data_IF_752872112123
#
_entry.id   IF_752872112123
#
_cell.length_a   1.000
_cell.length_b   1.000
_cell.length_c   1.000
_cell.angle_alpha   90.00
_cell.angle_beta   90.00
_cell.angle_gamma   90.00
#
_symmetry.space_group_name_H-M   'P 1'
#
loop_
_entity.id
_entity.type
_entity.pdbx_description
1 polymer ?
#
# COMPACT_ATOMS: atom_id res chain seq x y z
N UNK A 1 -9.72 -27.67 -25.25
CA UNK A 1 -9.91 -26.71 -26.39
C UNK A 1 -8.76 -26.56 -27.22
N UNK A 2 -8.07 -27.26 -28.45
CA UNK A 2 -6.73 -26.65 -28.45
C UNK A 2 -6.58 -25.52 -28.96
N UNK A 3 -5.32 -25.44 -28.20
CA UNK A 3 -4.85 -23.90 -28.26
C UNK A 3 -4.31 -23.28 -29.41
N UNK A 4 -5.35 -22.04 -29.52
CA UNK A 4 -5.28 -21.16 -30.33
C UNK A 4 -3.62 -20.55 -31.07
N UNK A 5 -3.22 -20.30 -32.19
CA UNK A 5 -2.05 -20.20 -32.96
C UNK A 5 -1.19 -19.32 -31.98
N UNK A 6 0.12 -19.45 -31.34
CA UNK A 6 0.93 -19.09 -30.29
C UNK A 6 1.47 -18.01 -30.98
N UNK A 7 0.84 -16.36 -30.81
CA UNK A 7 0.98 -15.59 -31.25
C UNK A 7 2.51 -14.44 -31.02
N UNK A 8 2.89 -13.66 -32.02
CA UNK A 8 3.71 -13.06 -31.36
C UNK A 8 3.62 -12.43 -29.94
N UNK A 9 4.78 -11.91 -29.09
CA UNK A 9 4.41 -11.43 -27.66
C UNK A 9 3.76 -9.91 -27.87
N UNK A 10 2.62 -10.07 -27.29
CA UNK A 10 2.10 -8.87 -27.48
C UNK A 10 1.64 -8.48 -25.84
N UNK A 11 2.34 -7.81 -25.05
CA UNK A 11 2.63 -7.71 -23.61
C UNK A 11 1.08 -6.26 -23.10
N UNK A 12 0.53 -5.75 -23.92
CA UNK A 12 -0.38 -4.70 -23.89
C UNK A 12 -1.65 -5.40 -24.54
N UNK A 13 -2.24 -6.44 -24.63
CA UNK A 13 -3.11 -7.41 -24.80
C UNK A 13 -3.69 -8.12 -24.31
N UNK A 14 -2.72 -8.23 -23.16
CA UNK A 14 -2.90 -9.30 -21.39
C UNK A 14 -2.48 -10.50 -21.81
N UNK A 15 -1.59 -11.32 -22.96
CA UNK A 15 -1.61 -12.56 -22.89
C UNK A 15 -0.44 -12.41 -23.59
N UNK A 16 0.17 -13.22 -22.68
CA UNK A 16 1.93 -12.90 -22.32
C UNK A 16 2.58 -14.85 -22.93
N UNK A 17 3.27 -14.52 -23.74
CA UNK A 17 3.58 -16.26 -24.65
C UNK A 17 5.15 -15.85 -24.93
N UNK A 18 5.98 -17.09 -24.39
CA UNK A 18 7.40 -16.73 -24.45
C UNK A 18 7.99 -18.15 -25.47
N UNK A 19 8.77 -18.32 -26.06
CA UNK A 19 9.55 -19.93 -26.56
C UNK A 19 10.79 -19.61 -25.95
N UNK A 20 11.04 -20.15 -24.71
CA UNK A 20 12.23 -20.18 -24.16
C UNK A 20 13.17 -21.47 -24.86
N UNK A 21 13.52 -21.45 -25.30
CA UNK A 21 14.82 -22.24 -25.36
C UNK A 21 16.15 -22.84 -24.76
N UNK A 22 16.74 -21.79 -23.82
CA UNK A 22 17.26 -22.21 -22.73
C UNK A 22 16.21 -22.88 -21.60
N UNK A 23 17.51 -22.58 -20.58
CA UNK A 23 16.73 -23.04 -19.24
C UNK A 23 16.20 -21.72 -18.77
N UNK A 24 14.86 -22.05 -18.11
CA UNK A 24 13.96 -21.34 -17.84
C UNK A 24 14.05 -21.96 -16.43
N UNK A 25 14.22 -20.24 -15.41
CA UNK A 25 14.14 -20.43 -13.48
C UNK A 25 13.16 -19.84 -13.47
N UNK A 26 12.31 -20.30 -12.27
CA UNK A 26 11.58 -19.22 -11.22
C UNK A 26 12.11 -19.42 -10.33
N UNK A 27 11.86 -18.32 -8.88
CA UNK A 27 12.41 -17.55 -7.73
C UNK A 27 10.94 -18.09 -6.87
N UNK A 28 12.13 -18.95 -5.89
CA UNK A 28 11.11 -19.17 -4.67
C UNK A 28 11.84 -18.65 -3.31
N UNK A 29 10.96 -17.74 -2.58
CA UNK A 29 11.44 -17.10 -0.89
C UNK A 29 11.86 -18.14 -0.46
N UNK A 30 13.30 -18.24 0.16
CA UNK A 30 13.87 -19.03 0.79
C UNK A 30 13.44 -19.45 2.35
N UNK A 31 12.95 -20.23 2.65
CA UNK A 31 12.15 -20.14 4.12
C UNK A 31 13.23 -20.12 5.15
N UNK A 32 14.59 -20.50 5.08
CA UNK A 32 15.58 -21.19 5.98
C UNK A 32 16.04 -19.27 6.17
N UNK A 33 16.13 -18.51 4.97
CA UNK A 33 16.60 -16.89 5.66
C UNK A 33 15.68 -16.21 6.70
N UNK A 34 15.37 -15.84 8.01
CA UNK A 34 14.74 -15.29 8.62
C UNK A 34 15.31 -13.45 8.89
N UNK A 35 16.31 -13.42 8.23
CA UNK A 35 16.72 -11.51 8.16
C UNK A 35 16.65 -11.02 7.07
N UNK A 36 17.24 -12.00 5.93
CA UNK A 36 17.05 -10.63 4.65
C UNK A 36 16.29 -11.82 3.94
N UNK A 37 15.48 -11.47 2.57
CA UNK A 37 14.69 -12.12 2.07
C UNK A 37 16.19 -12.75 1.03
N UNK A 38 16.35 -13.82 0.85
CA UNK A 38 17.11 -15.13 -0.07
C UNK A 38 15.55 -15.52 -1.03
N UNK A 39 16.59 -15.45 -2.34
CA UNK A 39 15.45 -16.27 -3.27
C UNK A 39 16.44 -16.78 -4.14
N UNK A 40 15.75 -18.13 -4.18
CA UNK A 40 16.06 -19.76 -4.51
C UNK A 40 16.13 -20.26 -5.64
N UNK A 41 16.91 -19.50 -7.07
CA UNK A 41 16.44 -19.72 -8.52
C UNK A 41 16.14 -21.05 -9.02
N UNK A 42 15.01 -21.80 -8.97
CA UNK A 42 14.49 -23.66 -9.10
C UNK A 42 14.55 -23.41 -10.92
N UNK A 43 15.03 -24.66 -11.35
CA UNK A 43 14.28 -24.47 -12.99
C UNK A 43 13.14 -25.04 -13.03
N UNK A 44 12.60 -24.95 -14.22
CA UNK A 44 11.18 -25.71 -14.51
C UNK A 44 11.79 -26.79 -15.57
N UNK A 45 11.41 -27.73 -15.38
CA UNK A 45 11.44 -29.03 -15.89
C UNK A 45 10.12 -29.63 -16.10
N UNK A 46 10.22 -30.28 -16.98
CA UNK A 46 8.80 -31.01 -17.63
C UNK A 46 8.50 -32.05 -17.08
N UNK A 47 7.16 -32.74 -15.66
CA UNK A 47 7.13 -33.80 -15.07
C UNK A 47 7.25 -34.87 -15.72
N UNK A 48 6.82 -34.85 -17.33
CA UNK A 48 6.70 -36.52 -17.56
C UNK A 48 8.25 -36.72 -18.35
N UNK A 49 8.49 -35.73 -18.60
CA UNK A 49 9.68 -36.68 -19.61
C UNK A 49 11.02 -35.66 -18.99
N UNK A 50 11.27 -34.69 -18.03
CA UNK A 50 12.70 -34.46 -17.54
C UNK A 50 13.15 -32.96 -18.54
N UNK A 51 12.67 -32.55 -19.49
CA UNK A 51 12.89 -31.89 -20.45
C UNK A 51 12.75 -30.30 -19.96
N UNK A 52 13.80 -29.47 -20.22
CA UNK A 52 14.33 -28.37 -19.27
C UNK A 52 14.56 -26.90 -20.05
N UNK A 53 14.55 -27.40 -21.53
CA UNK A 53 14.61 -26.94 -22.75
C UNK A 53 14.12 -26.45 -23.76
N UNK A 54 13.65 -25.60 -24.54
CA UNK A 54 12.79 -25.99 -25.58
C UNK A 54 11.64 -25.34 -24.94
N UNK A 55 11.35 -24.95 -23.49
CA UNK A 55 9.61 -24.73 -23.54
C UNK A 55 8.62 -23.81 -23.57
N UNK A 56 7.81 -23.85 -23.85
CA UNK A 56 6.62 -22.70 -24.20
C UNK A 56 5.78 -22.53 -22.77
N UNK A 57 6.17 -20.67 -22.75
CA UNK A 57 5.07 -20.74 -21.37
C UNK A 57 4.35 -19.44 -21.95
N UNK A 58 3.21 -20.14 -21.59
CA UNK A 58 1.89 -19.21 -21.21
C UNK A 58 1.31 -18.31 -20.67
N UNK A 59 0.63 -17.24 -20.25
CA UNK A 59 0.25 -16.75 -19.66
C UNK A 59 -1.61 -16.52 -19.83
N UNK A 60 -2.25 -17.18 -19.31
CA UNK A 60 -3.89 -16.93 -19.72
C UNK A 60 -4.17 -16.49 -18.97
N UNK A 61 -5.14 -14.90 -19.48
CA UNK A 61 -5.76 -13.99 -19.08
C UNK A 61 -7.34 -14.86 -18.45
N UNK A 62 -7.42 -14.65 -17.52
CA UNK A 62 -9.10 -15.57 -17.38
C UNK A 62 -9.02 -15.45 -15.72
N UNK A 63 -10.27 -16.47 -15.43
CA UNK A 63 -10.70 -17.14 -13.99
C UNK A 63 -9.78 -17.69 -13.29
N UNK A 64 -8.63 -18.67 -13.76
CA UNK A 64 -7.63 -19.06 -13.31
C UNK A 64 -6.36 -18.49 -13.84
N UNK A 65 -5.72 -17.38 -13.41
CA UNK A 65 -4.31 -16.67 -13.55
C UNK A 65 -3.53 -17.41 -13.76
N UNK A 66 -3.14 -18.49 -14.66
CA UNK A 66 -1.71 -19.05 -14.26
C UNK A 66 -0.77 -19.40 -15.41
N UNK A 67 0.50 -19.50 -15.40
CA UNK A 67 1.15 -19.99 -16.30
C UNK A 67 1.22 -21.54 -16.85
N UNK A 68 0.82 -21.73 -18.15
CA UNK A 68 1.08 -22.99 -18.65
C UNK A 68 2.13 -23.13 -19.28
N UNK A 69 2.72 -24.24 -19.32
CA UNK A 69 4.13 -24.65 -19.63
C UNK A 69 3.82 -25.73 -20.83
N UNK A 70 4.76 -25.87 -21.68
CA UNK A 70 4.55 -27.34 -23.24
C UNK A 70 6.18 -27.41 -23.24
N UNK A 71 6.15 -28.38 -23.12
CA UNK A 71 7.56 -29.35 -23.50
C UNK A 71 7.48 -29.23 -24.59
N UNK A 72 8.41 -29.32 -25.63
CA UNK A 72 9.04 -29.78 -27.26
C UNK A 72 8.58 -31.02 -27.72
N UNK A 73 8.04 -31.96 -26.70
CA UNK A 73 7.71 -33.35 -27.09
C UNK A 73 6.15 -33.40 -27.06
N UNK A 74 5.13 -32.00 -26.47
CA UNK A 74 4.02 -31.50 -26.19
C UNK A 74 3.36 -32.28 -25.13
N UNK A 75 3.98 -32.41 -24.26
CA UNK A 75 3.18 -32.72 -22.94
C UNK A 75 3.23 -31.15 -22.30
N UNK A 76 1.93 -30.92 -21.95
CA UNK A 76 1.71 -29.71 -20.88
C UNK A 76 0.91 -29.66 -19.69
N UNK A 77 1.30 -28.47 -19.18
CA UNK A 77 0.81 -28.33 -17.47
C UNK A 77 1.29 -27.51 -17.27
N UNK A 78 0.06 -27.13 -15.97
CA UNK A 78 -0.16 -25.91 -15.41
C UNK A 78 1.39 -25.51 -14.07
N UNK A 79 2.03 -24.60 -14.33
CA UNK A 79 3.29 -24.09 -13.56
C UNK A 79 2.24 -23.27 -12.57
N UNK A 80 2.00 -24.06 -11.54
CA UNK A 80 1.38 -22.65 -10.32
C UNK A 80 2.53 -22.28 -9.63
N UNK A 81 3.56 -22.71 -9.79
CA UNK A 81 4.90 -22.30 -8.57
C UNK A 81 5.21 -20.75 -9.37
N UNK A 82 5.37 -20.56 -10.68
CA UNK A 82 5.71 -19.35 -11.29
C UNK A 82 4.45 -18.33 -10.62
N UNK A 83 4.86 -17.05 -9.92
CA UNK A 83 4.48 -16.22 -9.36
C UNK A 83 4.11 -15.37 -10.93
N UNK A 84 2.92 -14.97 -11.20
CA UNK A 84 2.27 -14.32 -12.23
C UNK A 84 2.71 -12.81 -12.30
N UNK A 85 3.11 -12.18 -11.11
CA UNK A 85 3.51 -10.80 -11.52
C UNK A 85 5.22 -10.66 -11.81
N UNK A 86 6.05 -11.97 -10.96
CA UNK A 86 7.44 -12.10 -11.94
C UNK A 86 7.50 -12.50 -13.48
N UNK A 87 6.48 -13.38 -13.48
CA UNK A 87 6.28 -13.51 -15.42
C UNK A 87 5.48 -12.45 -16.03
N UNK A 88 4.85 -11.84 -15.71
CA UNK A 88 4.14 -10.40 -16.39
C UNK A 88 5.39 -9.47 -16.51
N UNK A 89 6.06 -9.38 -15.54
CA UNK A 89 7.07 -8.55 -15.44
C UNK A 89 8.39 -8.61 -16.50
N UNK A 90 8.82 -10.44 -16.41
CA UNK A 90 10.06 -10.83 -17.04
C UNK A 90 9.33 -10.54 -18.58
N UNK A 91 8.20 -10.89 -18.88
CA UNK A 91 7.67 -11.03 -20.48
C UNK A 91 7.50 -9.27 -20.72
N UNK A 92 7.47 -8.32 -19.82
CA UNK A 92 7.73 -6.90 -20.31
C UNK A 92 8.94 -6.31 -20.47
N UNK A 93 9.78 -7.31 -19.45
CA UNK A 93 11.63 -7.25 -19.81
C UNK A 93 12.02 -7.53 -21.16
N UNK A 94 11.41 -8.46 -21.68
CA UNK A 94 11.82 -9.29 -23.07
C UNK A 94 11.51 -8.67 -23.84
N UNK A 95 10.31 -7.80 -23.55
CA UNK A 95 9.54 -6.95 -24.69
C UNK A 95 10.71 -5.65 -25.13
N UNK A 96 11.82 -5.41 -24.19
CA UNK A 96 12.11 -4.20 -24.42
C UNK A 96 11.92 -3.20 -23.18
N UNK A 97 10.61 -3.44 -22.47
CA UNK A 97 10.57 -2.26 -21.53
C UNK A 97 10.80 -2.63 -19.77
N UNK A 98 12.08 -2.11 -20.01
CA UNK A 98 12.81 -2.14 -18.75
C UNK A 98 12.44 -1.35 -17.47
N UNK A 99 11.81 -1.96 -16.74
CA UNK A 99 11.55 -0.83 -15.22
C UNK A 99 12.37 -1.38 -14.39
N UNK A 100 12.97 -0.67 -13.54
CA UNK A 100 13.89 -0.63 -12.57
C UNK A 100 13.62 -1.40 -11.11
N UNK A 101 12.24 -1.54 -11.36
CA UNK A 101 11.91 -1.74 -10.07
C UNK A 101 11.94 -3.68 -10.33
N UNK A 102 12.15 -4.36 -11.25
CA UNK A 102 12.14 -6.03 -11.97
C UNK A 102 13.48 -6.02 -12.37
N UNK A 103 14.43 -5.38 -12.20
CA UNK A 103 16.08 -5.58 -12.55
C UNK A 103 16.61 -6.68 -11.10
N UNK A 104 15.61 -6.76 -10.15
CA UNK A 104 16.38 -7.75 -9.13
C UNK A 104 15.60 -8.92 -9.34
N UNK A 105 14.81 -9.07 -10.47
CA UNK A 105 14.58 -10.57 -10.80
C UNK A 105 15.23 -10.81 -11.86
N UNK A 106 15.84 -10.47 -12.64
CA UNK A 106 17.22 -11.18 -13.27
C UNK A 106 18.28 -11.02 -12.40
N UNK A 107 18.60 -10.77 -11.49
CA UNK A 107 19.58 -10.85 -9.85
C UNK A 107 19.19 -11.86 -9.75
N UNK A 108 17.93 -12.07 -9.32
CA UNK A 108 17.69 -13.07 -8.53
C UNK A 108 17.70 -14.87 -9.24
N UNK A 109 17.60 -14.45 -10.60
CA UNK A 109 18.00 -15.81 -11.37
C UNK A 109 16.87 -15.97 -12.14
N UNK A 110 15.58 -15.34 -12.10
CA UNK A 110 14.30 -15.32 -12.51
C UNK A 110 14.72 -15.41 -14.26
N UNK A 111 14.18 -16.08 -14.94
CA UNK A 111 14.35 -16.09 -16.58
C UNK A 111 15.83 -17.03 -16.92
N UNK A 112 15.65 -17.04 -18.39
CA UNK A 112 16.61 -17.57 -18.89
C UNK A 112 18.01 -17.65 -18.31
N UNK A 113 18.63 -18.39 -18.56
CA UNK A 113 20.34 -18.82 -17.99
C UNK A 113 20.83 -19.50 -18.97
N UNK A 114 21.86 -18.63 -20.08
CA UNK A 114 22.59 -17.37 -19.28
C UNK A 114 21.48 -16.59 -19.88
N UNK A 115 21.28 -15.37 -18.82
CA UNK A 115 20.16 -14.31 -19.10
C UNK A 115 20.88 -13.46 -20.22
N UNK A 116 20.11 -12.99 -20.68
CA UNK A 116 20.13 -12.38 -22.50
C UNK A 116 21.12 -11.08 -22.51
N UNK A 117 21.73 -10.63 -23.20
CA UNK A 117 23.08 -9.56 -22.85
C UNK A 117 21.72 -8.53 -22.47
N UNK A 118 22.72 -8.12 -21.16
CA UNK A 118 21.77 -6.25 -21.39
C UNK A 118 22.89 -5.69 -20.69
N UNK A 119 22.88 -3.93 -21.07
CA UNK A 119 23.61 -2.99 -20.59
C UNK A 119 22.77 -2.73 -19.15
N UNK A 120 23.37 -3.27 -18.42
CA UNK A 120 23.11 -2.85 -16.75
C UNK A 120 23.51 -1.37 -16.63
N UNK A 121 24.60 -0.57 -17.45
CA UNK A 121 25.09 0.59 -16.97
C UNK A 121 24.01 1.86 -17.29
N UNK A 122 23.94 1.43 -18.85
CA UNK A 122 22.80 2.36 -19.57
C UNK A 122 21.11 2.57 -18.84
N UNK A 123 20.87 1.02 -18.18
CA UNK A 123 19.78 0.99 -17.75
C UNK A 123 19.51 1.29 -16.59
N UNK A 124 21.03 1.75 -15.68
CA UNK A 124 20.74 2.29 -14.41
C UNK A 124 20.81 3.71 -14.70
N UNK A 125 21.44 4.23 -15.37
CA UNK A 125 21.26 5.63 -15.88
C UNK A 125 20.02 5.94 -16.35
N UNK A 126 19.38 5.45 -17.72
CA UNK A 126 17.91 5.41 -17.85
C UNK A 126 17.08 6.03 -16.35
N UNK A 127 17.18 4.94 -15.42
CA UNK A 127 15.97 4.74 -14.04
C UNK A 127 16.57 5.98 -13.03
N UNK A 128 18.02 6.20 -13.10
CA UNK A 128 17.83 7.41 -12.23
C UNK A 128 17.68 8.83 -12.58
N UNK A 129 17.64 8.99 -14.04
CA UNK A 129 17.06 10.18 -14.64
C UNK A 129 15.17 10.34 -14.61
N UNK A 130 14.85 8.76 -14.80
CA UNK A 130 13.47 8.86 -14.64
C UNK A 130 12.92 9.40 -13.03
N UNK A 131 13.23 9.00 -11.99
CA UNK A 131 13.64 9.31 -10.90
C UNK A 131 13.73 10.70 -10.49
N UNK A 132 14.51 11.10 -10.94
CA UNK A 132 14.70 12.47 -11.01
C UNK A 132 13.80 13.52 -11.48
N UNK A 133 13.32 13.06 -12.87
CA UNK A 133 11.71 13.42 -13.86
C UNK A 133 10.60 13.59 -12.76
N UNK A 134 10.52 12.62 -11.81
CA UNK A 134 9.13 12.09 -11.42
C UNK A 134 8.98 12.71 -10.10
N UNK A 135 10.44 12.70 -9.42
CA UNK A 135 10.47 13.95 -8.41
C UNK A 135 10.47 15.62 -8.51
N UNK A 136 10.87 16.13 -9.22
CA UNK A 136 11.39 17.18 -10.11
C UNK A 136 9.10 17.42 -10.38
N UNK A 137 8.39 17.06 -10.40
CA UNK A 137 7.12 17.02 -11.31
C UNK A 137 6.72 17.12 -9.87
N UNK A 138 6.60 16.10 -9.16
CA UNK A 138 5.92 15.99 -7.83
C UNK A 138 6.22 17.20 -7.04
N UNK A 139 7.40 17.78 -6.65
CA UNK A 139 7.81 18.95 -6.31
C UNK A 139 7.34 20.27 -6.64
N UNK A 140 7.10 20.35 -8.10
CA UNK A 140 6.30 21.42 -9.11
C UNK A 140 5.16 21.58 -8.59
N UNK A 141 4.28 20.11 -8.65
CA UNK A 141 2.77 20.02 -8.20
C UNK A 141 2.58 20.54 -6.73
N UNK A 142 3.21 20.58 -5.53
CA UNK A 142 2.95 20.32 -4.03
C UNK A 142 3.72 22.18 -3.90
N UNK A 143 4.07 22.62 -5.30
CA UNK A 143 4.31 24.14 -4.93
C UNK A 143 3.45 24.85 -5.71
N UNK A 144 3.01 24.39 -6.80
CA UNK A 144 1.45 24.96 -7.17
C UNK A 144 0.47 24.74 -6.25
N UNK A 145 0.49 23.89 -5.41
CA UNK A 145 -0.56 23.62 -4.34
C UNK A 145 -0.74 24.78 -3.66
N UNK A 146 0.61 24.65 -3.24
CA UNK A 146 0.77 25.79 -1.87
C UNK A 146 0.52 27.16 -2.53
N UNK A 147 0.73 27.55 -3.73
CA UNK A 147 0.67 29.27 -4.61
C UNK A 147 -0.50 28.72 -4.67
N UNK A 148 -1.46 27.98 -5.05
CA UNK A 148 -3.06 28.24 -5.03
C UNK A 148 -3.81 28.39 -3.86
N UNK A 149 -3.26 27.54 -2.86
CA UNK A 149 -4.33 27.94 -1.46
C UNK A 149 -3.85 28.81 -1.00
N UNK A 150 -2.73 30.04 -1.09
CA UNK A 150 -2.97 31.06 -0.56
C UNK A 150 -3.27 32.35 -1.33
N UNK A 151 -2.94 32.12 -2.77
CA UNK A 151 -3.85 33.15 -3.10
C UNK A 151 -5.50 33.02 -3.57
N UNK A 152 -5.85 31.74 -2.89
CA UNK A 152 -7.17 31.65 -2.34
C UNK A 152 -7.82 32.44 -0.91
N UNK A 153 -6.53 32.36 -0.14
CA UNK A 153 -7.13 32.69 1.21
C UNK A 153 -6.84 34.15 1.33
N UNK A 154 -5.74 34.82 0.21
CA UNK A 154 -5.67 36.33 -0.03
C UNK A 154 -6.85 36.60 -0.77
N UNK A 155 -7.34 36.04 -1.57
CA UNK A 155 -8.41 36.71 -2.44
C UNK A 155 -9.51 36.54 -1.47
N UNK A 156 -9.94 35.21 -0.47
CA UNK A 156 -10.67 35.67 0.48
C UNK A 156 -11.07 36.63 1.29
N UNK A 157 -9.64 37.24 2.11
CA UNK A 157 -9.43 38.13 2.59
C UNK A 157 -10.19 39.23 2.02
N UNK A 158 -9.43 39.64 0.97
CA UNK A 158 -9.44 41.05 0.33
C UNK A 158 -11.49 41.04 0.05
N UNK A 159 -11.79 40.08 -0.30
CA UNK A 159 -13.59 40.15 -0.80
C UNK A 159 -13.97 39.84 0.87
N UNK A 160 -13.65 39.49 1.64
CA UNK A 160 -14.12 39.51 2.96
C UNK A 160 -14.26 40.94 3.10
N UNK A 161 -13.02 42.07 3.18
CA UNK A 161 -12.49 43.13 3.57
C UNK A 161 -13.98 44.22 2.71
N UNK A 162 -13.55 43.70 1.59
CA UNK A 162 -14.44 44.83 0.48
C UNK A 162 -16.06 44.67 1.04
N UNK A 163 -15.97 43.28 1.07
CA UNK A 163 -17.85 42.95 2.37
C UNK A 163 -18.14 43.66 3.35
N UNK A 164 -17.09 43.74 4.05
CA UNK A 164 -17.00 44.39 5.31
C UNK A 164 -18.24 45.58 5.44
N UNK A 165 -18.40 46.58 4.77
CA UNK A 165 -19.22 47.82 4.73
C UNK A 165 -20.79 47.42 4.28
N UNK A 166 -20.75 46.94 3.05
CA UNK A 166 -21.98 45.65 3.07
C UNK A 166 -22.71 45.39 4.29
N UNK A 167 -22.15 44.06 4.50
CA UNK A 167 -22.22 43.56 6.08
C UNK A 167 -22.44 44.44 7.44
N UNK A 168 -21.90 45.57 7.22
CA UNK A 168 -22.26 46.65 8.39
C UNK A 168 -23.85 47.10 8.18
N UNK A 169 -23.63 47.59 7.03
CA UNK A 169 -25.29 47.78 6.55
C UNK A 169 -26.16 47.03 6.59
N UNK A 170 -25.91 45.87 6.21
CA UNK A 170 -26.83 44.58 6.59
C UNK A 170 -27.22 44.24 8.10
N UNK A 171 -25.84 44.33 8.70
CA UNK A 171 -26.49 44.34 9.76
C UNK A 171 -27.10 45.45 10.91
N UNK A 172 -26.86 46.80 10.25
CA UNK A 172 -27.84 47.92 10.74
C UNK A 172 -28.81 48.04 10.16
N UNK A 173 -29.31 47.86 9.07
CA UNK A 173 -30.84 47.07 8.74
C UNK A 173 -31.29 45.72 9.77
N UNK A 174 -30.80 45.20 9.63
CA UNK A 174 -31.53 44.08 10.67
C UNK A 174 -31.72 44.40 11.70
N UNK A 175 -30.41 45.23 12.35
CA UNK A 175 -31.13 46.35 14.24
C UNK A 175 -31.90 46.82 13.96
N UNK A 176 -32.34 47.94 13.33
CA UNK A 176 -33.66 48.79 12.48
C UNK A 176 -34.60 47.95 12.27
N UNK A 177 -34.78 46.52 11.73
CA UNK A 177 -36.25 45.67 11.57
C UNK A 177 -36.49 44.88 12.56
N UNK A 178 -35.18 44.33 13.57
CA UNK A 178 -35.54 43.91 14.71
C UNK A 178 -35.93 44.46 16.42
N UNK A 179 -36.01 46.34 16.17
CA UNK A 179 -36.45 46.98 17.23
C UNK A 179 -35.48 47.15 18.15
N UNK A 180 -34.00 47.17 17.49
CA UNK A 180 -32.51 47.84 18.95
C UNK A 180 -32.21 46.28 19.15
N UNK A 181 -32.74 45.36 19.51
CA UNK A 181 -32.13 44.27 19.82
C UNK A 181 -31.15 43.73 19.32
N UNK A 182 -29.65 44.29 19.84
CA UNK A 182 -28.56 44.01 18.84
C UNK A 182 -28.99 42.16 18.77
N UNK A 183 -27.87 42.09 18.05
CA UNK A 183 -28.28 40.47 17.47
C UNK A 183 -27.13 39.99 18.88
N UNK A 184 -27.82 39.32 19.46
CA UNK A 184 -27.00 38.90 20.71
C UNK A 184 -25.89 38.30 20.02
N UNK A 185 -24.76 38.58 20.00
CA UNK A 185 -23.46 38.28 19.89
C UNK A 185 -22.93 36.96 20.12
N UNK A 186 -23.47 36.00 19.80
CA UNK A 186 -23.67 34.61 20.15
C UNK A 186 -22.30 33.90 21.16
N UNK A 187 -22.39 34.28 22.64
CA UNK A 187 -21.23 34.53 22.98
C UNK A 187 -20.57 33.22 22.96
N UNK A 188 -19.25 32.94 22.56
CA UNK A 188 -18.58 32.13 21.99
C UNK A 188 -18.77 31.72 23.67
N UNK A 189 -19.56 30.45 23.43
CA UNK A 189 -19.56 29.53 24.79
C UNK A 189 -18.47 29.23 25.61
N UNK A 190 -18.72 30.23 26.99
CA UNK A 190 -17.12 30.01 27.51
C UNK A 190 -17.17 28.97 27.87
N UNK A 191 -15.71 28.30 26.93
CA UNK A 191 -15.41 26.65 27.12
C UNK A 191 -15.63 25.90 28.69
N UNK A 192 -16.26 24.85 28.71
CA UNK A 192 -16.72 24.51 29.92
C UNK A 192 -15.25 24.28 30.41
N UNK A 193 -14.65 24.78 31.93
CA UNK A 193 -13.63 24.69 32.91
C UNK A 193 -13.33 23.13 32.98
N UNK A 194 -12.36 23.24 31.40
CA UNK A 194 -11.70 21.95 31.49
C UNK A 194 -11.58 21.40 33.34
N UNK A 195 -12.10 20.02 33.40
CA UNK A 195 -11.82 19.35 34.75
C UNK A 195 -10.49 19.72 34.96
N UNK A 196 -10.08 19.32 36.49
CA UNK A 196 -8.20 19.63 36.26
C UNK A 196 -8.16 18.31 35.96
N UNK A 197 -7.17 18.53 35.55
CA UNK A 197 -6.16 17.79 34.80
C UNK A 197 -5.27 16.78 35.98
N UNK A 198 -5.92 15.91 36.27
CA UNK A 198 -5.78 14.78 37.37
C UNK A 198 -4.24 14.44 36.61
N UNK A 199 -3.10 14.47 37.45
CA UNK A 199 -2.12 14.32 36.85
C UNK A 199 -1.57 13.11 36.24
N UNK A 200 -1.29 12.21 35.27
CA UNK A 200 -1.16 11.12 35.00
C UNK A 200 0.14 10.27 35.91
N UNK A 201 -0.73 8.77 36.09
CA UNK A 201 -0.25 7.80 37.23
C UNK A 201 1.65 8.23 37.08
N UNK A 202 2.08 8.66 35.33
CA UNK A 202 3.76 8.83 35.06
C UNK A 202 3.99 9.76 36.59
N UNK A 203 3.39 10.80 36.89
CA UNK A 203 3.98 12.30 37.39
C UNK A 203 4.19 11.53 38.70
N UNK A 204 2.93 11.21 39.89
CA UNK A 204 3.42 10.19 40.73
C UNK A 204 4.45 9.22 40.89
N UNK A 205 4.44 8.63 39.85
CA UNK A 205 5.54 7.12 40.26
C UNK A 205 6.50 8.33 40.06
N UNK A 206 7.25 8.93 38.93
CA UNK A 206 8.52 10.14 39.19
C UNK A 206 8.52 10.77 40.89
N UNK A 207 7.63 11.19 41.32
CA UNK A 207 7.49 11.62 42.31
C UNK A 207 8.15 10.97 44.03
N UNK A 208 7.68 9.38 43.66
CA UNK A 208 7.65 8.38 44.66
C UNK A 208 9.02 7.41 44.11
N UNK A 209 9.48 7.86 42.92
CA UNK A 209 10.98 7.08 42.58
C UNK A 209 10.88 6.02 42.32
N UNK A 210 10.08 5.38 42.19
CA UNK A 210 9.07 4.26 41.31
C UNK A 210 9.30 4.14 40.53
N UNK A 211 10.31 2.96 40.05
CA UNK A 211 10.63 2.96 38.28
C UNK A 211 8.98 1.87 38.05
N UNK A 212 9.02 2.44 36.29
CA UNK A 212 8.18 1.80 35.89
C UNK A 212 7.98 0.18 35.73
N UNK A 213 7.04 -0.45 36.14
CA UNK A 213 6.61 -1.94 35.98
C UNK A 213 7.13 -1.87 34.38
N UNK A 214 7.91 -3.06 34.05
CA UNK A 214 8.54 -3.48 32.87
C UNK A 214 6.95 -4.64 32.72
N UNK A 215 6.58 -3.89 31.02
CA UNK A 215 5.08 -4.43 30.67
C UNK A 215 5.63 -5.88 30.70
N UNK A 216 4.70 -6.59 31.43
CA UNK A 216 4.48 -8.14 31.30
C UNK A 216 4.24 -8.84 30.24
N UNK A 217 4.22 -10.24 29.85
CA UNK A 217 3.46 -10.34 28.58
C UNK A 217 2.52 -10.53 28.48
N UNK A 218 1.63 -10.35 26.91
CA UNK A 218 0.22 -9.95 27.09
C UNK A 218 -0.81 -11.23 27.03
N UNK A 219 0.03 -12.56 27.23
CA UNK A 219 -0.31 -13.83 27.23
C UNK A 219 0.11 -14.37 28.28
N UNK A 220 -0.17 -14.50 29.55
CA UNK A 220 0.12 -14.97 30.79
C UNK A 220 0.41 -16.60 30.52
N UNK A 221 -0.05 -16.92 29.99
CA UNK A 221 0.16 -18.41 29.57
C UNK A 221 0.76 -18.94 28.83
N UNK A 222 1.16 -18.59 27.74
CA UNK A 222 2.37 -18.69 26.36
C UNK A 222 3.48 -17.68 26.68
N UNK A 223 3.64 -16.78 27.70
CA UNK A 223 4.53 -15.79 27.87
C UNK A 223 4.60 -15.16 26.31
N UNK A 224 3.79 -14.63 25.78
CA UNK A 224 3.71 -14.51 24.34
C UNK A 224 4.80 -15.26 23.29
N UNK A 225 5.20 -16.93 23.95
CA UNK A 225 5.78 -17.34 22.88
C UNK A 225 5.20 -18.13 21.66
N UNK A 226 3.70 -17.88 21.81
CA UNK A 226 2.61 -18.66 21.26
C UNK A 226 2.46 -20.26 21.38
N UNK A 227 3.31 -20.39 22.21
CA UNK A 227 3.29 -22.48 22.57
C UNK A 227 3.57 -22.27 23.88
N UNK A 228 2.95 -23.93 24.33
CA UNK A 228 3.09 -24.53 25.71
C UNK A 228 4.29 -25.57 25.78
N UNK A 229 5.40 -25.41 25.87
CA UNK A 229 6.39 -26.65 25.90
C UNK A 229 6.17 -27.13 27.23
N UNK A 230 6.26 -28.60 26.61
CA UNK A 230 6.30 -29.46 28.01
C UNK A 230 7.26 -30.46 27.34
N UNK A 231 8.07 -31.26 28.66
CA UNK A 231 9.37 -31.74 27.69
C UNK A 231 8.92 -32.99 26.81
N UNK A 232 9.36 -32.96 25.56
CA UNK A 232 8.96 -33.76 23.79
C UNK A 232 7.86 -32.93 23.55
N UNK A 233 6.60 -32.56 23.68
CA UNK A 233 5.82 -31.52 22.99
C UNK A 233 5.40 -30.08 22.83
N UNK A 234 5.39 -29.37 22.14
CA UNK A 234 5.03 -28.12 21.82
C UNK A 234 3.97 -28.05 21.39
N UNK A 235 2.54 -27.60 22.07
CA UNK A 235 0.82 -27.20 21.35
C UNK A 235 1.32 -25.98 21.47
N UNK A 236 0.68 -25.45 20.26
CA UNK A 236 0.18 -24.00 19.85
C UNK A 236 -0.62 -23.68 21.14
N UNK A 237 -0.65 -22.52 21.91
CA UNK A 237 -1.40 -21.69 22.80
C UNK A 237 -2.70 -21.47 22.69
N UNK A 238 -3.58 -21.62 22.82
CA UNK A 238 -5.09 -21.92 22.63
C UNK A 238 -5.85 -20.19 23.15
N UNK A 239 -4.92 -19.49 24.07
CA UNK A 239 -5.12 -18.21 24.43
C UNK A 239 -4.82 -17.13 23.85
N UNK A 240 -3.95 -17.81 23.00
CA UNK A 240 -3.18 -16.67 22.19
C UNK A 240 -3.01 -16.76 20.59
N UNK A 241 -3.08 -15.88 19.55
CA UNK A 241 -2.86 -16.52 18.55
C UNK A 241 -0.89 -16.66 18.04
N UNK A 242 -0.25 -15.93 19.04
CA UNK A 242 1.08 -16.45 19.28
C UNK A 242 1.46 -15.20 18.20
N UNK A 243 2.82 -15.25 18.49
CA UNK A 243 3.72 -13.71 17.90
C UNK A 243 3.69 -13.83 16.86
N UNK A 244 3.45 -14.88 15.78
CA UNK A 244 3.12 -14.42 14.08
C UNK A 244 2.12 -14.12 14.05
N UNK A 245 0.80 -14.63 14.39
CA UNK A 245 -0.38 -13.71 14.04
C UNK A 245 -0.36 -12.22 14.50
N UNK A 246 0.48 -12.18 15.81
CA UNK A 246 0.21 -10.60 16.37
C UNK A 246 0.86 -10.02 15.65
N UNK A 247 1.92 -10.51 14.32
CA UNK A 247 3.07 -9.49 13.54
C UNK A 247 2.38 -9.40 12.84
N UNK A 248 1.68 -10.28 11.90
CA UNK A 248 0.15 -10.27 11.01
C UNK A 248 0.28 -9.17 11.01
N UNK A 249 -1.19 -9.31 11.89
CA UNK A 249 -2.23 -8.09 12.32
C UNK A 249 -2.26 -6.72 12.55
N UNK A 250 -0.37 -6.82 12.72
CA UNK A 250 0.61 -5.13 12.89
C UNK A 250 0.82 -4.71 11.80
N UNK A 251 1.10 -5.79 11.00
CA UNK A 251 1.66 -5.68 9.11
C UNK A 251 0.44 -4.90 8.30
N UNK A 252 -0.90 -6.18 8.76
CA UNK A 252 -2.23 -5.65 8.04
C UNK A 252 -2.53 -4.18 8.67
N UNK A 253 -2.61 -4.09 10.16
CA UNK A 253 -3.03 -2.70 10.55
C UNK A 253 -1.72 -1.63 9.81
N UNK A 254 -0.66 -1.39 9.71
CA UNK A 254 0.29 -0.60 8.82
C UNK A 254 -0.18 -1.08 7.16
N UNK A 255 0.02 -1.41 6.98
CA UNK A 255 -0.90 -1.71 5.11
C UNK A 255 -1.70 -1.01 5.03
N UNK A 256 -3.02 -1.28 6.00
CA UNK A 256 -4.31 -0.80 5.84
C UNK A 256 -4.21 0.83 6.34
N UNK A 257 -3.07 1.47 7.14
CA UNK A 257 -3.41 2.52 7.39
C UNK A 257 -2.29 3.41 6.18
N UNK A 258 -1.45 2.89 5.54
CA UNK A 258 -0.65 3.06 4.22
C UNK A 258 -2.44 3.05 2.73
N UNK A 259 -2.83 1.98 2.70
CA UNK A 259 -3.71 2.13 1.74
C UNK A 259 -4.81 3.07 2.04
N UNK A 260 -5.11 3.75 3.45
CA UNK A 260 -6.26 4.99 4.16
C UNK A 260 -4.95 5.73 4.19
N UNK A 261 -3.77 5.91 3.97
CA UNK A 261 -2.98 7.57 3.83
C UNK A 261 -3.08 8.21 2.70
N UNK A 262 -4.16 7.99 1.52
CA UNK A 262 -4.87 8.70 0.77
C UNK A 262 -6.44 9.70 0.74
N UNK A 263 -6.92 9.15 1.61
CA UNK A 263 -8.20 9.18 1.15
C UNK A 263 -9.38 9.73 3.09
N UNK A 264 -8.15 10.22 4.11
CA UNK A 264 -8.87 10.87 5.69
C UNK A 264 -8.50 11.97 5.59
N UNK A 265 -9.09 12.55 4.57
CA UNK A 265 -9.58 14.23 5.50
C UNK A 265 -10.32 13.52 6.16
N UNK A 266 -10.62 14.71 7.73
CA UNK A 266 -11.61 14.62 8.47
C UNK A 266 -13.14 14.66 8.17
N UNK A 267 -13.89 14.62 7.41
CA UNK A 267 -15.01 15.58 7.02
C UNK A 267 -15.91 14.46 7.65
N UNK A 268 -16.02 14.53 8.89
CA UNK A 268 -17.35 14.09 9.95
C UNK A 268 -17.68 14.60 10.82
N UNK A 269 -17.96 15.87 10.70
CA UNK A 269 -18.83 16.88 11.04
C UNK A 269 -19.30 17.72 10.14
N UNK A 270 -19.44 17.44 9.03
CA UNK A 270 -20.79 17.92 8.15
C UNK A 270 -21.68 17.72 7.73
N UNK A 271 -22.34 16.22 7.99
CA UNK A 271 -23.00 15.45 7.45
C UNK A 271 -24.49 15.05 8.66
N UNK A 272 -24.51 15.54 9.77
CA UNK A 272 -25.56 15.97 10.69
C UNK A 272 -26.07 17.06 10.97
N UNK A 273 -26.01 17.97 10.11
CA UNK A 273 -26.67 19.55 9.88
C UNK A 273 -27.67 19.56 8.57
N UNK A 274 -28.19 18.41 7.56
CA UNK A 274 -28.48 18.50 6.33
C UNK A 274 -29.50 17.76 6.64
N UNK A 275 -29.89 16.52 7.42
CA UNK A 275 -31.43 15.91 8.16
C UNK A 275 -32.55 16.71 8.62
N UNK A 276 -31.79 17.74 9.26
CA UNK A 276 -33.14 18.32 10.32
C UNK A 276 -34.14 19.51 9.68
N UNK A 277 -33.72 19.67 8.00
CA UNK A 277 -34.03 20.59 7.50
C UNK A 277 -35.39 20.20 5.88
N UNK A 278 -35.51 19.08 6.89
CA UNK A 278 -36.89 18.52 5.77
C UNK A 278 -38.06 17.94 6.68
N UNK A 279 -38.21 18.48 7.61
CA UNK A 279 -40.04 18.05 8.36
C UNK A 279 -40.09 18.86 8.80
N UNK A 280 -40.50 20.21 8.45
CA UNK A 280 -41.95 21.91 8.83
C UNK A 280 -41.93 22.07 7.63
N UNK A 281 -42.54 21.94 7.08
CA UNK A 281 -43.28 22.38 6.21
C UNK A 281 -45.06 21.27 5.91
N UNK A 282 -45.78 21.84 6.60
CA UNK A 282 -47.22 22.51 6.70
C UNK A 282 -47.55 23.77 6.61
#
# INVERSE_FOLDING_TARGET
MPISPWRALSPDDGDHYLLVERRFRYVIEDPEHTWRRAWIPTVIACPVCEADTGLRLAYKSGVDAVVEAACPVGHTWVEGRVDVLQWMAYCRFRAGRHEADWLWLIEAGFGEEPPPPIDLVEEVGKAAVDVAKYGRRKARAKIRRKVRSTKKRVGKRVRNEAMRPVAALLRTAWIMQAGGVEPITASRRPAKPKAPKTPPVSAYRKAYGVQAPKKGPKCLVCQDTGRMTAPGISVPCVECDGPAAAALAAAERRAERARQGKHERPTERARQGDDERRTTSK
#
